data_IF_908985692822
#
_entry.id   IF_908985692822
#
_cell.length_a   1.000
_cell.length_b   1.000
_cell.length_c   1.000
_cell.angle_alpha   90.00
_cell.angle_beta   90.00
_cell.angle_gamma   90.00
#
_symmetry.space_group_name_H-M   'P 1'
#
loop_
_entity.id
_entity.type
_entity.pdbx_description
1 polymer ?
#
# COMPACT_ATOMS: atom_id res chain seq x y z
N UNK A 1 16.18 -18.85 -5.48
CA UNK A 1 15.41 -17.68 -5.81
C UNK A 1 15.88 -17.00 -7.11
N UNK A 2 15.20 -16.58 -7.92
CA UNK A 2 15.50 -16.10 -9.54
C UNK A 2 16.00 -14.56 -9.18
N UNK A 3 16.91 -14.87 -10.02
CA UNK A 3 17.41 -13.00 -9.78
C UNK A 3 16.63 -12.44 -10.89
N UNK A 4 16.24 -11.03 -10.48
CA UNK A 4 15.23 -10.04 -11.46
C UNK A 4 16.25 -9.34 -12.01
N UNK A 5 15.97 -9.00 -13.61
CA UNK A 5 17.08 -8.17 -14.44
C UNK A 5 16.36 -6.67 -14.02
N UNK A 6 17.07 -5.43 -14.42
CA UNK A 6 16.93 -4.37 -14.19
C UNK A 6 15.59 -4.09 -15.15
N UNK A 7 15.43 -4.48 -16.31
CA UNK A 7 14.24 -4.45 -17.08
C UNK A 7 13.01 -5.00 -16.17
N UNK A 8 13.14 -6.36 -15.75
CA UNK A 8 11.93 -7.04 -15.40
C UNK A 8 11.61 -6.40 -14.28
N UNK A 9 12.54 -5.38 -13.41
CA UNK A 9 11.93 -5.01 -12.53
C UNK A 9 11.86 -3.18 -12.73
N UNK A 10 11.79 -2.63 -13.92
CA UNK A 10 11.25 -1.66 -14.16
C UNK A 10 9.85 -1.68 -14.90
N UNK A 11 9.77 -2.81 -15.17
CA UNK A 11 7.91 -3.07 -16.39
C UNK A 11 7.17 -3.53 -14.58
N UNK A 12 7.96 -4.16 -13.78
CA UNK A 12 7.21 -4.68 -12.42
C UNK A 12 6.95 -2.98 -11.61
N UNK A 13 7.69 -2.46 -11.66
CA UNK A 13 7.70 -0.92 -11.26
C UNK A 13 6.50 -0.34 -11.56
N UNK A 14 6.05 -0.28 -13.30
CA UNK A 14 5.05 0.21 -14.53
C UNK A 14 4.27 0.01 -14.25
N UNK A 15 3.93 -1.36 -13.80
CA UNK A 15 2.76 -2.43 -13.55
C UNK A 15 2.15 -1.64 -12.36
N UNK A 16 2.83 -1.72 -11.09
CA UNK A 16 2.32 -1.46 -10.00
C UNK A 16 1.79 0.04 -10.06
N UNK A 17 2.70 0.87 -10.58
CA UNK A 17 2.56 2.63 -10.60
C UNK A 17 1.19 2.81 -11.11
N UNK A 18 1.01 2.09 -12.55
CA UNK A 18 -0.84 1.75 -12.99
C UNK A 18 -1.85 1.97 -11.77
N UNK A 19 -1.14 0.50 -11.01
CA UNK A 19 -2.46 0.32 -10.11
C UNK A 19 -2.57 1.48 -8.74
N UNK A 20 -1.77 1.57 -8.50
CA UNK A 20 -1.05 2.96 -7.78
C UNK A 20 -2.26 4.13 -8.26
N UNK A 21 -1.80 4.71 -9.48
CA UNK A 21 -2.94 5.53 -9.99
C UNK A 21 -4.10 5.19 -10.20
N UNK A 22 -4.81 4.02 -10.23
CA UNK A 22 -6.36 3.72 -10.11
C UNK A 22 -6.06 3.69 -8.37
N UNK A 23 -5.64 3.55 -7.64
CA UNK A 23 -5.99 3.74 -6.41
C UNK A 23 -6.18 5.29 -5.98
N UNK A 24 -4.78 5.84 -6.05
CA UNK A 24 -5.13 7.51 -6.18
C UNK A 24 -6.21 7.68 -6.92
N UNK A 25 -6.45 8.08 -7.95
CA UNK A 25 -8.15 8.17 -8.48
C UNK A 25 -9.10 7.91 -7.60
N UNK A 26 -9.44 6.31 -7.22
CA UNK A 26 -10.18 6.19 -6.46
C UNK A 26 -10.26 6.81 -4.93
N UNK A 27 -9.27 6.80 -4.57
CA UNK A 27 -9.24 7.95 -3.13
C UNK A 27 -9.18 9.40 -2.85
N UNK A 28 -9.15 9.85 -4.74
CA UNK A 28 -9.35 11.39 -4.75
C UNK A 28 -10.83 11.57 -4.98
N UNK A 29 -11.58 10.91 -5.26
CA UNK A 29 -12.81 11.22 -5.49
C UNK A 29 -13.45 10.82 -4.33
N UNK A 30 -13.11 9.75 -3.17
CA UNK A 30 -13.54 9.89 -2.32
C UNK A 30 -13.62 10.85 -0.48
N UNK A 31 -12.26 11.34 -1.19
CA UNK A 31 -11.67 12.32 0.01
C UNK A 31 -11.90 13.90 -0.82
N UNK A 32 -12.23 13.83 -1.64
CA UNK A 32 -12.69 15.02 -2.44
C UNK A 32 -11.34 16.11 -2.71
N UNK A 33 -10.17 15.57 -2.07
CA UNK A 33 -8.90 15.77 -2.45
C UNK A 33 -8.13 15.24 -3.76
N UNK A 34 -6.93 16.53 -4.20
CA UNK A 34 -6.38 15.33 -5.21
C UNK A 34 -5.11 14.35 -3.89
N UNK A 35 -5.10 12.82 -4.27
CA UNK A 35 -4.22 12.52 -3.93
C UNK A 35 -2.95 11.68 -5.07
N UNK A 36 -1.69 11.83 -4.72
CA UNK A 36 -1.16 11.18 -5.74
C UNK A 36 -0.21 10.31 -4.78
N UNK A 37 -0.27 8.80 -5.65
CA UNK A 37 0.59 7.91 -4.88
C UNK A 37 1.42 7.10 -6.11
N UNK A 38 2.32 6.60 -5.95
CA UNK A 38 3.62 6.22 -6.82
C UNK A 38 4.59 5.41 -6.05
N UNK A 39 5.54 5.03 -6.93
CA UNK A 39 6.17 3.60 -6.25
C UNK A 39 7.50 4.36 -6.71
N UNK A 40 8.45 5.00 -5.58
CA UNK A 40 9.92 4.99 -5.80
C UNK A 40 10.57 4.51 -6.16
N UNK A 41 10.46 2.68 -5.33
CA UNK A 41 11.78 2.24 -5.91
C UNK A 41 10.57 0.55 -5.95
N UNK A 42 11.37 -0.48 -5.84
CA UNK A 42 10.93 -1.72 -6.28
C UNK A 42 12.15 -2.86 -5.97
N UNK A 43 12.51 -3.50 -4.50
CA UNK A 43 13.05 -4.80 -4.10
C UNK A 43 12.84 -5.85 -4.34
N UNK A 44 13.81 -6.93 -4.39
CA UNK A 44 13.37 -8.01 -4.21
C UNK A 44 14.16 -8.45 -3.50
N UNK A 45 13.45 -9.48 -2.22
CA UNK A 45 14.45 -9.47 -0.96
C UNK A 45 13.93 -10.51 -0.12
N UNK A 46 14.45 -11.01 0.74
CA UNK A 46 14.08 -11.84 2.10
C UNK A 46 13.23 -11.91 2.79
N UNK A 47 12.56 -12.38 3.80
CA UNK A 47 11.40 -12.22 4.55
C UNK A 47 12.32 -11.44 5.55
N UNK A 48 13.36 -11.96 6.33
CA UNK A 48 14.62 -11.54 7.41
C UNK A 48 14.66 -10.20 7.15
N UNK A 49 15.26 -10.00 5.53
CA UNK A 49 15.96 -8.71 5.29
C UNK A 49 14.74 -7.80 5.63
N UNK A 50 13.91 -7.84 4.97
CA UNK A 50 12.30 -7.04 5.11
C UNK A 50 12.30 -6.40 6.92
N UNK A 51 12.26 -7.35 7.30
CA UNK A 51 11.63 -7.24 9.07
C UNK A 51 13.20 -7.18 9.73
N UNK A 52 14.17 -6.77 9.24
CA UNK A 52 15.77 -6.12 9.80
C UNK A 52 15.41 -5.03 9.44
N UNK A 53 14.98 -4.83 8.23
CA UNK A 53 15.01 -3.08 7.73
C UNK A 53 14.01 -2.21 8.17
N UNK A 54 12.71 -3.03 8.50
CA UNK A 54 11.66 -2.68 9.47
C UNK A 54 11.65 -2.05 10.95
N UNK A 55 12.67 -2.77 11.64
CA UNK A 55 13.05 -2.85 12.91
C UNK A 55 13.92 -1.82 13.21
N UNK A 56 15.01 -1.83 12.34
CA UNK A 56 16.14 -0.49 12.15
C UNK A 56 15.55 0.99 11.80
N UNK A 57 14.41 1.03 10.96
CA UNK A 57 14.20 2.05 10.81
C UNK A 57 13.12 2.68 11.06
N UNK A 58 12.42 2.28 11.90
CA UNK A 58 11.05 2.92 13.01
C UNK A 58 11.81 3.47 14.29
N UNK A 59 11.23 4.38 14.35
CA UNK A 59 11.29 4.70 16.00
C UNK A 59 9.81 4.72 16.44
N UNK A 60 8.76 4.49 15.35
CA UNK A 60 7.67 4.75 15.47
C UNK A 60 6.55 3.35 15.27
N UNK A 61 5.03 3.68 15.96
CA UNK A 61 4.11 2.22 15.53
C UNK A 61 3.95 2.25 14.27
N UNK A 62 3.70 1.26 13.49
CA UNK A 62 3.72 1.03 12.52
C UNK A 62 1.98 0.85 12.10
N UNK A 63 0.93 1.26 11.51
CA UNK A 63 -0.34 0.09 11.04
C UNK A 63 -0.26 -0.45 9.78
N UNK A 64 -0.76 -1.70 10.33
CA UNK A 64 -0.31 -2.78 9.12
C UNK A 64 -1.61 -2.89 8.40
N UNK A 65 -2.32 -2.76 7.12
CA UNK A 65 -3.51 -3.36 6.33
C UNK A 65 -3.00 -4.45 5.26
N UNK A 66 -3.26 -5.77 6.20
CA UNK A 66 -3.23 -6.67 5.51
C UNK A 66 -4.09 -7.54 3.97
N UNK A 67 -3.73 -7.98 3.36
CA UNK A 67 -4.44 -8.53 1.93
C UNK A 67 -4.01 -9.84 1.66
N UNK A 68 -4.78 -11.27 2.14
CA UNK A 68 -4.03 -12.33 1.12
C UNK A 68 -4.80 -12.24 -0.16
N UNK A 69 -3.83 -12.99 -0.83
CA UNK A 69 -4.30 -13.07 -2.35
C UNK A 69 -3.77 -14.58 -2.22
N UNK A 70 -4.95 -15.21 -3.71
CA UNK A 70 -4.28 -16.46 -4.01
C UNK A 70 -5.04 -16.68 -5.50
N UNK A 71 -3.89 -17.00 -6.22
CA UNK A 71 -4.29 -17.35 -7.61
C UNK A 71 -3.06 -17.80 -8.00
N UNK A 72 -2.36 -17.54 -9.08
CA UNK A 72 -1.15 -17.70 -10.23
C UNK A 72 -0.47 -17.29 -9.31
N UNK A 73 -0.32 -16.68 -8.66
CA UNK A 73 0.50 -16.72 -7.24
C UNK A 73 -0.26 -16.52 -6.06
N UNK A 74 0.34 -17.28 -4.65
CA UNK A 74 -0.52 -16.77 -3.60
C UNK A 74 0.61 -16.10 -2.78
N UNK A 75 0.16 -15.52 -1.36
CA UNK A 75 0.51 -14.27 -0.38
C UNK A 75 0.19 -13.84 0.19
N UNK A 76 0.49 -12.95 0.91
CA UNK A 76 0.09 -11.80 1.78
C UNK A 76 0.78 -10.46 1.18
N UNK A 77 -0.41 -9.45 1.15
CA UNK A 77 -0.20 -8.44 0.85
C UNK A 77 -0.02 -7.38 1.77
N UNK A 78 0.86 -6.60 2.24
CA UNK A 78 1.09 -5.85 3.68
C UNK A 78 1.17 -4.10 3.09
N UNK A 79 0.10 -3.56 3.37
CA UNK A 79 0.66 -2.28 3.52
C UNK A 79 1.04 -0.93 4.97
N UNK A 80 1.98 -0.86 5.01
CA UNK A 80 2.32 -0.28 5.85
C UNK A 80 2.58 1.28 6.14
N UNK A 81 1.82 1.71 7.56
CA UNK A 81 1.80 3.35 7.92
C UNK A 81 2.55 3.50 9.06
N UNK A 82 3.10 4.62 8.87
CA UNK A 82 3.74 5.29 10.20
C UNK A 82 2.30 5.65 11.19
N UNK A 83 2.09 5.49 12.21
CA UNK A 83 0.90 5.73 12.90
C UNK A 83 0.06 7.41 12.70
N UNK A 84 1.34 8.33 13.08
CA UNK A 84 1.37 9.08 12.73
C UNK A 84 1.14 10.04 11.68
N UNK A 85 1.28 9.09 10.38
CA UNK A 85 0.83 9.53 8.95
C UNK A 85 -0.31 8.99 8.70
N UNK A 86 -0.87 7.43 9.40
CA UNK A 86 -2.12 7.11 8.55
C UNK A 86 -3.46 8.29 9.68
N UNK A 87 -2.60 9.10 10.73
CA UNK A 87 -3.67 10.01 11.47
C UNK A 87 -4.22 11.22 10.25
N UNK A 88 -3.40 11.46 9.86
CA UNK A 88 -3.05 12.34 8.48
C UNK A 88 -4.71 12.22 7.40
N UNK A 89 -4.29 11.06 7.10
CA UNK A 89 -5.19 10.04 5.64
C UNK A 89 -6.80 10.13 6.23
N UNK A 90 -6.30 9.85 7.44
CA UNK A 90 -8.00 9.55 7.99
C UNK A 90 -9.15 11.28 7.91
N UNK A 91 -8.09 11.63 8.89
CA UNK A 91 -8.38 13.24 8.61
C UNK A 91 -9.43 13.67 7.57
N UNK A 92 -8.38 13.29 6.66
CA UNK A 92 -8.50 13.97 5.21
C UNK A 92 -10.14 13.37 4.47
N UNK A 93 -10.35 11.83 4.81
CA UNK A 93 -11.62 10.85 4.34
C UNK A 93 -12.71 11.12 5.38
N UNK A 94 -12.21 11.66 6.60
CA UNK A 94 -13.54 11.61 7.54
C UNK A 94 -14.19 12.96 7.84
N UNK A 95 -13.16 13.93 7.15
CA UNK A 95 -13.17 15.77 7.24
C UNK A 95 -13.80 15.55 8.63
N UNK A 96 -13.00 14.86 8.90
CA UNK A 96 -13.16 15.22 10.81
C UNK A 96 -11.54 16.16 11.78
N UNK A 97 -11.63 17.11 12.22
CA UNK A 97 -10.49 17.37 13.06
C UNK A 97 -10.66 17.14 14.77
N UNK A 98 -9.89 15.44 14.49
CA UNK A 98 -10.35 15.44 15.85
C UNK A 98 -8.80 16.11 16.65
N UNK A 99 -8.71 16.64 17.70
CA UNK A 99 -6.98 16.63 18.40
C UNK A 99 -6.43 15.18 19.00
N UNK A 100 -7.62 14.38 18.93
CA UNK A 100 -6.55 13.02 19.71
C UNK A 100 -5.34 12.53 18.47
N UNK A 101 -4.47 12.18 19.44
CA UNK A 101 -2.94 11.43 19.13
C UNK A 101 -3.02 10.08 18.91
N UNK A 102 -4.22 9.55 19.51
CA UNK A 102 -4.55 8.14 19.00
C UNK A 102 -5.82 7.53 18.06
N UNK A 103 -5.40 6.53 17.54
CA UNK A 103 -6.13 5.83 16.26
C UNK A 103 -7.74 5.04 17.09
N UNK A 104 -8.55 6.11 16.62
CA UNK A 104 -9.60 5.65 17.14
C UNK A 104 -10.38 4.20 16.25
N UNK A 105 -11.20 3.14 16.48
CA UNK A 105 -11.59 1.84 15.89
C UNK A 105 -12.18 2.52 14.84
N UNK A 106 -13.19 3.60 14.73
CA UNK A 106 -13.48 4.38 13.48
C UNK A 106 -12.50 4.67 12.54
N UNK A 107 -11.41 5.29 12.91
CA UNK A 107 -10.44 5.45 12.09
C UNK A 107 -10.00 4.29 11.77
N UNK A 108 -9.72 3.54 12.27
CA UNK A 108 -9.02 2.42 11.73
C UNK A 108 -9.75 1.57 10.91
N UNK A 109 -11.07 1.46 10.76
CA UNK A 109 -11.77 1.20 9.72
C UNK A 109 -11.62 1.71 9.04
N UNK A 110 -11.50 3.14 8.70
CA UNK A 110 -11.59 3.71 7.69
C UNK A 110 -10.10 3.92 6.90
N UNK A 111 -9.04 3.30 7.63
CA UNK A 111 -7.74 3.50 7.16
C UNK A 111 -7.38 1.87 6.63
N UNK A 112 -8.45 0.55 6.93
CA UNK A 112 -8.34 -0.50 6.33
C UNK A 112 -9.07 -0.19 5.33
N UNK A 113 -9.94 0.48 5.56
CA UNK A 113 -10.81 0.49 3.66
C UNK A 113 -9.70 1.29 2.94
N UNK A 114 -9.27 2.22 3.17
CA UNK A 114 -7.73 3.20 2.31
C UNK A 114 -6.86 1.95 2.14
N UNK A 115 -6.22 0.88 2.61
CA UNK A 115 -5.33 0.05 2.44
C UNK A 115 -5.69 -0.88 1.40
N UNK A 116 -7.16 -1.70 2.00
CA UNK A 116 -7.79 -2.50 1.32
C UNK A 116 -8.16 -1.68 -0.64
N UNK A 117 -7.89 -0.71 -0.94
CA UNK A 117 -8.04 0.26 -2.22
C UNK A 117 -6.92 0.22 -2.93
N UNK A 118 -6.22 0.48 -2.22
CA UNK A 118 -4.89 0.55 -2.49
C UNK A 118 -3.97 -0.95 -2.73
N UNK A 119 -4.08 -1.88 -1.81
CA UNK A 119 -3.78 -3.41 -2.30
C UNK A 119 -5.05 -3.86 -3.09
N UNK A 120 -5.92 -3.70 -3.36
CA UNK A 120 -6.61 -4.63 -4.14
C UNK A 120 -6.09 -3.92 -5.91
N UNK A 121 -6.38 -2.42 -5.92
CA UNK A 121 -6.02 -1.74 -7.16
C UNK A 121 -4.78 -2.68 -7.61
N UNK A 122 -3.50 -2.73 -6.98
CA UNK A 122 -2.25 -3.18 -7.26
C UNK A 122 -2.41 -4.42 -7.14
N UNK A 123 -2.83 -4.90 -6.87
CA UNK A 123 -2.97 -6.67 -6.81
C UNK A 123 -3.91 -7.10 -7.80
N UNK A 124 -4.93 -6.23 -8.36
CA UNK A 124 -5.66 -6.23 -9.66
C UNK A 124 -4.55 -6.24 -10.95
N UNK A 125 -4.31 -4.94 -10.95
CA UNK A 125 -2.89 -4.87 -11.84
C UNK A 125 -2.15 -5.84 -12.35
N UNK A 126 -1.67 -6.71 -10.83
CA UNK A 126 -0.29 -7.57 -11.41
C UNK A 126 -1.22 -8.60 -11.93
N UNK A 127 -2.20 -9.06 -11.36
CA UNK A 127 -2.71 -10.38 -11.96
C UNK A 127 -3.53 -10.47 -13.12
N UNK A 128 -3.46 -9.09 -13.43
CA UNK A 128 -4.65 -8.90 -15.21
C UNK A 128 -2.98 -9.29 -15.87
N UNK A 129 -1.85 -8.42 -15.70
CA UNK A 129 -0.85 -8.63 -16.70
C UNK A 129 -0.38 -9.78 -16.61
N UNK A 130 -0.55 -10.86 -15.26
CA UNK A 130 0.33 -12.24 -15.32
C UNK A 130 -0.77 -13.25 -16.53
N UNK A 131 -2.22 -12.75 -16.21
CA UNK A 131 -3.24 -13.92 -17.43
C UNK A 131 -2.85 -13.32 -18.55
N UNK A 132 -2.17 -12.38 -19.46
CA UNK A 132 -1.85 -12.35 -20.66
C UNK A 132 -0.84 -12.36 -21.34
N UNK A 133 0.14 -12.81 -20.50
CA UNK A 133 1.27 -13.52 -20.44
C UNK A 133 1.69 -15.10 -21.02
#
# INVERSE_FOLDING_TARGET
VKAWTPIEIDALSEILNLGMGTAAAALSRMTGCEILLSVPSLEFTTRNSVTTKLKQSTETRLVAVREPFDGLISGDAFLLFPEHRSLEIVRAILKETTPEDTLTEVAREALCEVGNIILNACLATLCNMLKES
#
